data_IF_842968909878
#
_entry.id   IF_842968909878
#
_cell.length_a   1.000
_cell.length_b   1.000
_cell.length_c   1.000
_cell.angle_alpha   90.00
_cell.angle_beta   90.00
_cell.angle_gamma   90.00
#
_symmetry.space_group_name_H-M   'P 1'
#
loop_
_entity.id
_entity.type
_entity.pdbx_description
1 polymer ?
#
# COMPACT_ATOMS: atom_id res chain seq x y z
N UNK A 1 0.64 -2.63 17.67
CA UNK A 1 1.32 -1.65 17.48
C UNK A 1 2.61 -1.76 17.18
N UNK A 2 3.59 -0.89 16.27
CA UNK A 2 4.88 -1.35 15.93
C UNK A 2 5.20 -0.27 15.18
N UNK A 3 6.52 0.18 14.96
CA UNK A 3 7.32 1.20 14.57
C UNK A 3 8.46 0.11 13.43
N UNK A 4 8.05 0.15 12.26
CA UNK A 4 8.80 0.13 10.58
C UNK A 4 9.15 1.10 10.44
N UNK A 5 10.03 0.20 8.95
CA UNK A 5 10.97 0.77 7.74
C UNK A 5 9.72 1.42 6.81
N UNK A 6 10.25 2.54 6.38
CA UNK A 6 9.74 2.46 5.30
C UNK A 6 10.60 3.60 3.73
N UNK A 7 10.02 3.69 2.63
CA UNK A 7 11.24 4.12 2.01
C UNK A 7 11.15 5.98 1.90
N UNK A 8 11.11 6.35 0.85
CA UNK A 8 11.12 7.86 0.50
C UNK A 8 9.89 7.90 -0.13
N UNK A 9 9.23 8.86 -0.22
CA UNK A 9 7.99 9.27 -1.03
C UNK A 9 8.35 10.86 -1.56
N UNK A 10 7.97 11.23 -2.34
CA UNK A 10 8.45 12.99 -3.03
C UNK A 10 7.80 13.78 -2.18
N UNK A 11 6.74 14.12 -1.56
CA UNK A 11 6.28 15.11 -0.86
C UNK A 11 7.03 15.46 0.30
N UNK A 12 7.70 14.28 1.05
CA UNK A 12 8.25 14.65 2.13
C UNK A 12 10.08 14.48 1.45
N UNK A 13 10.33 13.78 1.03
CA UNK A 13 11.72 13.70 0.92
C UNK A 13 12.59 14.00 -0.69
N UNK A 14 11.56 14.71 -1.89
CA UNK A 14 11.86 15.30 -3.29
C UNK A 14 12.34 14.17 -4.23
N UNK A 15 11.73 12.50 -3.76
CA UNK A 15 12.47 11.64 -4.30
C UNK A 15 10.83 10.08 -4.08
N UNK A 16 10.49 9.35 -4.66
CA UNK A 16 10.43 8.24 -4.54
C UNK A 16 11.62 7.32 -4.25
N UNK A 17 11.30 6.29 -3.37
CA UNK A 17 12.64 5.11 -2.95
C UNK A 17 11.59 4.29 -2.34
N UNK A 18 11.97 2.86 -2.83
CA UNK A 18 11.72 1.70 -1.86
C UNK A 18 12.81 1.71 -0.17
N UNK A 19 11.95 1.20 0.50
CA UNK A 19 12.75 0.73 1.32
C UNK A 19 14.29 -0.23 1.41
N UNK A 20 15.46 0.23 1.41
CA UNK A 20 16.34 -0.71 1.30
C UNK A 20 17.00 -1.35 2.49
N UNK A 21 16.65 -1.07 3.53
CA UNK A 21 16.83 -1.70 4.57
C UNK A 21 18.22 -0.96 5.33
N UNK A 22 18.39 -0.16 4.65
CA UNK A 22 19.82 0.55 4.92
C UNK A 22 19.53 1.67 6.08
N UNK A 23 20.24 2.72 6.83
CA UNK A 23 20.11 3.41 7.94
C UNK A 23 19.80 5.00 7.23
N UNK A 24 19.13 4.59 5.50
CA UNK A 24 18.65 5.95 4.74
C UNK A 24 16.87 5.56 4.60
N UNK A 25 16.66 4.33 5.45
CA UNK A 25 15.12 3.97 5.44
C UNK A 25 14.41 5.14 6.45
N UNK A 26 13.54 5.56 6.40
CA UNK A 26 12.56 6.15 7.02
C UNK A 26 11.96 5.70 7.74
N UNK A 27 11.30 5.64 9.19
CA UNK A 27 10.40 4.92 9.59
C UNK A 27 8.89 5.55 9.98
N UNK A 28 8.00 4.50 10.60
CA UNK A 28 6.65 4.93 10.40
C UNK A 28 6.08 4.36 12.04
N UNK A 29 5.47 4.59 12.60
CA UNK A 29 4.40 4.51 13.75
C UNK A 29 3.16 4.40 13.60
N UNK A 30 2.52 2.47 13.45
CA UNK A 30 1.12 2.70 13.15
C UNK A 30 0.39 3.58 12.32
N UNK A 31 1.27 3.69 10.74
CA UNK A 31 0.75 4.41 9.82
C UNK A 31 1.43 5.87 9.75
N UNK A 32 1.81 6.28 11.02
CA UNK A 32 2.16 7.78 10.77
C UNK A 32 3.84 8.27 10.75
N UNK A 33 4.15 8.43 9.74
CA UNK A 33 5.55 9.19 9.51
C UNK A 33 6.72 9.19 10.65
N UNK A 34 7.39 9.00 10.89
CA UNK A 34 8.74 9.62 11.46
C UNK A 34 9.18 10.59 11.18
N UNK A 35 9.57 11.81 11.16
CA UNK A 35 10.35 12.79 10.73
C UNK A 35 11.75 13.03 12.00
N UNK A 36 13.25 12.94 11.51
CA UNK A 36 13.83 12.97 12.06
C UNK A 36 13.94 14.50 12.56
N UNK A 37 14.11 14.50 14.32
CA UNK A 37 14.65 16.07 14.62
C UNK A 37 15.32 16.38 15.05
N UNK A 38 15.94 15.33 15.77
CA UNK A 38 17.58 15.65 16.15
C UNK A 38 17.77 14.35 16.16
N UNK A 39 19.88 14.76 15.62
CA UNK A 39 20.70 13.43 15.71
C UNK A 39 20.76 12.71 14.15
N UNK A 40 20.96 11.52 13.88
CA UNK A 40 21.84 10.82 12.74
C UNK A 40 20.63 9.93 13.40
N UNK A 41 20.14 9.51 11.65
CA UNK A 41 18.79 8.33 11.77
C UNK A 41 19.78 7.16 12.08
N UNK A 42 18.79 6.06 12.71
CA UNK A 42 19.44 4.71 13.50
C UNK A 42 20.15 4.65 14.39
N UNK A 43 20.82 6.31 14.84
CA UNK A 43 21.99 6.33 15.73
C UNK A 43 21.49 6.61 17.08
N UNK A 44 22.15 5.81 18.55
CA UNK A 44 21.77 5.72 19.42
C UNK A 44 21.61 7.53 20.07
N UNK A 45 20.26 7.43 20.80
CA UNK A 45 20.16 9.47 20.97
C UNK A 45 19.41 10.20 19.70
N UNK A 46 19.06 9.23 18.62
CA UNK A 46 17.99 9.88 17.37
C UNK A 46 16.74 10.26 17.70
N UNK A 47 16.18 11.72 17.74
CA UNK A 47 14.88 11.53 17.86
C UNK A 47 13.62 11.93 17.12
N UNK A 48 12.45 11.44 16.95
CA UNK A 48 11.68 11.42 15.71
C UNK A 48 10.26 12.49 16.53
N UNK A 49 9.40 12.81 15.94
CA UNK A 49 8.37 13.39 15.96
C UNK A 49 7.34 12.55 14.77
N UNK A 50 6.02 12.51 15.05
CA UNK A 50 4.91 12.34 14.14
C UNK A 50 4.72 13.40 13.23
N UNK A 51 4.69 13.09 11.85
CA UNK A 51 4.26 14.10 10.83
C UNK A 51 3.20 14.69 11.31
N UNK A 52 1.99 14.24 11.62
CA UNK A 52 0.94 14.99 12.70
C UNK A 52 1.15 15.04 13.99
N UNK A 53 1.65 16.07 14.31
CA UNK A 53 2.50 16.32 15.62
C UNK A 53 1.08 16.00 16.82
N UNK A 54 1.60 14.95 17.45
CA UNK A 54 1.05 14.08 19.12
C UNK A 54 1.12 14.45 20.26
N UNK A 55 2.73 15.66 20.29
CA UNK A 55 3.44 15.97 20.96
C UNK A 55 3.82 14.58 21.84
N UNK A 56 4.58 13.96 21.38
CA UNK A 56 5.23 12.09 21.94
C UNK A 56 6.60 12.72 21.42
N UNK A 57 7.59 12.61 22.43
CA UNK A 57 9.41 12.52 22.10
C UNK A 57 10.16 11.25 21.54
N UNK A 58 10.11 10.79 20.48
CA UNK A 58 10.49 9.64 20.49
C UNK A 58 11.93 9.54 20.00
N UNK A 59 12.33 8.42 20.88
CA UNK A 59 14.16 8.51 21.20
C UNK A 59 14.53 6.87 20.45
N UNK A 60 15.49 7.13 19.24
CA UNK A 60 16.17 5.69 18.89
C UNK A 60 17.04 5.36 20.53
N UNK A 61 17.16 3.95 20.67
CA UNK A 61 18.04 3.60 21.69
C UNK A 61 18.71 2.29 21.57
N UNK A 62 20.12 2.46 22.23
CA UNK A 62 20.61 1.10 22.24
C UNK A 62 21.31 0.75 23.44
N UNK A 63 20.96 -0.46 23.89
CA UNK A 63 21.07 -0.92 25.26
C UNK A 63 21.47 -2.35 24.97
N UNK A 64 21.99 -2.65 25.72
CA UNK A 64 23.08 -3.89 26.12
C UNK A 64 23.12 -5.04 24.52
N UNK A 65 23.71 -3.60 23.45
CA UNK A 65 23.48 -4.00 22.04
C UNK A 65 22.07 -4.24 21.35
N UNK A 66 20.93 -3.99 21.83
CA UNK A 66 19.73 -4.02 21.34
C UNK A 66 19.23 -2.91 20.68
N UNK A 67 19.08 -2.58 19.42
CA UNK A 67 18.06 -1.47 18.92
C UNK A 67 16.50 -1.09 19.75
N UNK A 68 16.02 -0.32 19.79
CA UNK A 68 14.75 0.06 20.58
C UNK A 68 13.94 1.23 20.24
N UNK A 69 12.96 1.17 20.59
CA UNK A 69 12.58 3.26 20.21
C UNK A 69 11.63 2.85 21.24
N UNK A 70 12.22 4.40 22.15
CA UNK A 70 11.06 4.45 23.27
C UNK A 70 10.22 5.78 22.76
N UNK A 71 9.22 6.25 23.22
CA UNK A 71 8.38 7.15 22.57
C UNK A 71 7.41 7.21 24.56
N UNK A 72 7.96 8.97 24.48
CA UNK A 72 6.81 9.21 25.58
C UNK A 72 5.87 10.28 24.99
N UNK A 73 4.49 9.63 25.77
CA UNK A 73 3.15 10.50 25.07
C UNK A 73 2.79 11.13 25.85
N UNK A 74 2.27 12.81 25.26
CA UNK A 74 1.96 13.78 26.42
C UNK A 74 1.14 13.24 27.15
N UNK A 75 0.55 12.61 27.80
CA UNK A 75 -0.27 11.56 28.65
C UNK A 75 0.95 10.81 29.60
N UNK A 76 1.97 11.14 29.74
CA UNK A 76 3.39 10.95 30.42
C UNK A 76 3.44 9.24 30.54
N UNK A 77 3.06 8.53 29.74
CA UNK A 77 3.45 7.31 29.55
C UNK A 77 4.55 7.29 28.41
N UNK A 78 5.09 6.27 28.93
CA UNK A 78 6.27 5.54 28.48
C UNK A 78 6.39 4.09 27.82
N UNK A 79 6.36 4.18 26.33
CA UNK A 79 6.33 3.21 25.15
C UNK A 79 7.68 2.60 25.28
N UNK A 80 7.93 1.34 25.14
CA UNK A 80 9.06 0.94 24.52
C UNK A 80 8.69 -0.40 23.36
N UNK A 81 9.61 0.12 22.03
CA UNK A 81 9.68 -0.77 20.81
C UNK A 81 10.48 -1.61 20.48
N UNK A 82 10.59 -3.24 20.47
CA UNK A 82 11.53 -3.28 20.12
C UNK A 82 12.66 -3.68 21.58
N UNK A 83 12.02 -3.88 22.60
CA UNK A 83 13.24 -3.78 23.79
C UNK A 83 13.21 -5.05 24.26
N UNK A 84 12.60 -5.63 24.02
CA UNK A 84 12.70 -7.44 24.41
C UNK A 84 13.10 -8.42 22.47
N UNK A 85 13.71 -9.67 23.20
CA UNK A 85 13.85 -10.86 21.34
C UNK A 85 13.25 -10.80 20.52
N UNK A 86 11.87 -11.33 21.73
CA UNK A 86 10.42 -11.67 20.73
C UNK A 86 9.61 -10.05 20.07
N UNK A 87 10.12 -9.24 20.65
CA UNK A 87 9.25 -7.88 20.26
C UNK A 87 10.59 -6.93 18.69
N UNK A 88 11.75 -7.54 18.37
CA UNK A 88 12.46 -7.50 17.20
C UNK A 88 12.18 -8.30 16.52
N UNK A 89 11.19 -7.68 15.08
CA UNK A 89 11.90 -8.66 14.23
C UNK A 89 12.20 -8.35 13.01
N UNK A 90 13.43 -8.96 13.12
CA UNK A 90 14.40 -9.23 11.46
C UNK A 90 13.68 -9.60 9.88
N UNK A 91 14.52 -8.98 9.02
CA UNK A 91 13.88 -8.84 7.75
C UNK A 91 14.34 -10.15 7.09
N UNK A 92 15.47 -10.50 7.38
CA UNK A 92 16.22 -11.69 7.51
C UNK A 92 16.79 -12.18 8.45
N UNK A 93 17.69 -13.28 8.63
CA UNK A 93 18.54 -14.12 9.39
C UNK A 93 19.67 -13.42 9.97
N UNK A 94 20.23 -12.83 10.85
CA UNK A 94 20.90 -11.61 11.41
C UNK A 94 20.61 -10.82 10.62
N UNK A 95 20.03 -9.97 9.84
CA UNK A 95 19.79 -8.91 9.19
C UNK A 95 19.01 -7.78 10.32
N UNK A 96 18.96 -6.62 9.30
CA UNK A 96 18.08 -5.31 10.08
C UNK A 96 17.03 -5.93 10.41
N UNK A 97 16.43 -5.08 12.11
CA UNK A 97 15.07 -5.19 12.56
C UNK A 97 14.13 -4.28 11.27
N UNK A 98 13.09 -5.24 10.93
CA UNK A 98 12.32 -4.62 10.46
C UNK A 98 11.49 -3.86 11.06
N UNK A 99 10.54 -5.09 12.00
CA UNK A 99 9.68 -4.73 13.11
C UNK A 99 9.47 -4.63 14.55
N UNK A 100 9.75 -2.70 15.07
CA UNK A 100 9.66 -2.82 16.19
C UNK A 100 8.66 -2.86 16.93
N UNK A 101 8.11 -3.94 17.70
CA UNK A 101 6.80 -4.41 18.07
C UNK A 101 6.54 -3.87 19.72
N UNK A 102 5.68 -3.04 19.45
CA UNK A 102 5.16 -2.59 21.57
C UNK A 102 5.99 -3.96 22.65
N UNK A 103 6.74 -3.87 23.27
CA UNK A 103 7.54 -4.65 24.05
C UNK A 103 6.57 -4.30 25.48
N UNK A 104 6.66 -2.77 25.47
CA UNK A 104 6.53 -2.73 27.44
C UNK A 104 5.35 -0.98 27.98
N UNK A 105 4.67 -1.01 27.81
CA UNK A 105 3.78 0.37 28.42
C UNK A 105 4.03 0.32 30.30
N UNK A 106 4.50 1.62 30.52
CA UNK A 106 4.55 2.25 31.81
C UNK A 106 3.97 3.41 31.89
N UNK A 107 2.73 3.74 32.42
CA UNK A 107 2.29 4.81 32.78
C UNK A 107 2.85 5.62 33.87
N UNK A 108 2.50 6.92 34.19
CA UNK A 108 3.23 7.91 35.04
C UNK A 108 2.80 7.50 36.54
N UNK A 109 2.57 6.07 37.10
CA UNK A 109 2.26 5.73 38.38
C UNK A 109 3.42 5.53 38.37
N UNK A 110 3.91 4.35 37.04
CA UNK A 110 5.08 3.25 36.81
C UNK A 110 4.67 1.70 37.13
N UNK A 111 3.01 1.76 37.12
CA UNK A 111 2.70 0.80 36.52
C UNK A 111 2.97 -0.24 35.44
N UNK A 112 3.40 -1.11 35.15
CA UNK A 112 3.64 -1.35 33.73
C UNK A 112 2.78 -2.35 32.79
N UNK A 113 2.92 -2.72 31.80
CA UNK A 113 2.52 -3.50 31.05
C UNK A 113 3.25 -4.04 29.75
N UNK A 114 3.03 -5.45 29.91
CA UNK A 114 4.82 -5.97 28.94
C UNK A 114 3.69 -6.86 27.89
N UNK A 115 4.50 -7.02 26.96
CA UNK A 115 3.72 -7.60 25.50
C UNK A 115 4.60 -8.67 25.13
N UNK A 116 4.24 -9.73 24.92
CA UNK A 116 4.94 -10.94 24.77
C UNK A 116 5.08 -11.32 23.51
N UNK A 117 5.71 -11.86 22.21
CA UNK A 117 5.22 -12.34 20.89
C UNK A 117 5.90 -13.91 20.54
N UNK A 118 5.40 -14.49 19.80
CA UNK A 118 5.90 -15.91 19.65
C UNK A 118 6.05 -15.48 17.90
N UNK A 119 7.52 -15.07 17.66
CA UNK A 119 7.84 -15.11 16.60
C UNK A 119 8.93 -16.46 15.92
N UNK A 120 9.04 -16.47 14.23
CA UNK A 120 9.13 -17.84 13.80
C UNK A 120 11.02 -17.15 13.30
N UNK A 121 11.96 -17.71 13.69
CA UNK A 121 12.89 -17.39 13.17
C UNK A 121 13.79 -17.61 11.87
N UNK A 122 14.42 -16.22 11.57
CA UNK A 122 14.74 -16.31 10.08
C UNK A 122 13.44 -15.69 8.82
N UNK A 123 12.45 -15.71 9.51
CA UNK A 123 11.25 -15.04 9.34
C UNK A 123 10.55 -14.27 9.59
N UNK A 124 9.80 -13.04 8.63
CA UNK A 124 9.25 -11.86 9.26
C UNK A 124 7.70 -12.51 9.15
N UNK A 125 7.59 -13.12 10.29
CA UNK A 125 5.91 -13.52 11.22
C UNK A 125 6.24 -13.67 12.43
N UNK A 126 5.42 -13.03 13.20
CA UNK A 126 5.11 -12.87 14.58
C UNK A 126 3.88 -12.95 15.05
N UNK A 127 3.49 -13.55 15.91
CA UNK A 127 2.01 -12.79 16.74
C UNK A 127 2.21 -12.85 18.48
N UNK A 128 1.29 -11.98 18.45
CA UNK A 128 1.24 -11.73 20.13
C UNK A 128 0.84 -12.70 20.89
N UNK A 129 1.47 -13.13 21.82
CA UNK A 129 1.16 -14.52 22.77
C UNK A 129 0.55 -14.37 23.29
N UNK A 130 0.71 -12.94 24.51
CA UNK A 130 0.80 -12.37 25.76
C UNK A 130 0.65 -11.30 26.05
N UNK A 131 -0.24 -10.79 26.85
CA UNK A 131 -0.23 -9.23 27.43
C UNK A 131 -0.27 -9.54 29.06
N UNK A 132 0.79 -9.18 29.94
CA UNK A 132 0.77 -9.14 31.15
C UNK A 132 0.71 -7.69 32.42
N UNK A 133 -0.01 -7.27 33.38
CA UNK A 133 -0.26 -6.41 33.84
C UNK A 133 -0.87 -6.49 35.16
N UNK A 134 -0.41 -5.93 35.92
CA UNK A 134 -0.58 -5.95 37.36
C UNK A 134 0.58 -7.17 37.87
N UNK A 135 0.34 -7.50 38.73
CA UNK A 135 1.58 -8.21 39.52
C UNK A 135 0.82 -10.24 39.00
N UNK A 136 -0.60 -10.05 38.83
CA UNK A 136 -1.06 -11.71 38.40
C UNK A 136 -1.88 -11.47 37.39
N UNK A 137 -2.08 -10.23 36.50
CA UNK A 137 -2.85 -10.51 35.70
C UNK A 137 -2.41 -10.98 33.99
N UNK A 138 -2.72 -11.16 32.82
CA UNK A 138 -2.88 -11.85 31.61
C UNK A 138 -3.31 -12.02 31.09
N UNK A 139 -3.85 -11.53 30.05
CA UNK A 139 -4.29 -11.89 28.63
C UNK A 139 -3.55 -13.20 27.67
N UNK A 140 -3.47 -13.66 27.09
CA UNK A 140 -3.17 -14.98 25.99
C UNK A 140 -4.08 -15.20 25.35
N UNK A 141 -3.07 -14.86 24.26
CA UNK A 141 -3.72 -15.52 22.84
C UNK A 141 -3.52 -17.06 22.11
N UNK A 142 -4.32 -17.62 21.79
CA UNK A 142 -3.90 -18.96 21.05
C UNK A 142 -4.22 -18.70 19.22
N UNK A 143 -3.41 -18.90 18.35
CA UNK A 143 -3.37 -19.40 17.07
C UNK A 143 -3.59 -20.79 16.92
N UNK A 144 -4.21 -20.71 15.24
CA UNK A 144 -4.41 -21.79 14.85
C UNK A 144 -4.22 -21.43 12.97
N UNK A 145 -3.36 -22.58 12.58
CA UNK A 145 -3.48 -22.27 11.05
C UNK A 145 -4.61 -22.19 10.02
N UNK A 146 -4.69 -21.25 9.39
CA UNK A 146 -5.44 -20.71 8.33
C UNK A 146 -5.11 -20.73 6.99
N UNK A 147 -6.43 -21.60 5.88
CA UNK A 147 -6.11 -21.73 4.78
C UNK A 147 -5.43 -21.03 4.12
N UNK A 148 -6.42 -19.96 4.03
CA UNK A 148 -5.58 -18.75 2.85
C UNK A 148 -4.69 -18.33 3.87
N UNK A 149 -3.29 -18.61 3.71
CA UNK A 149 -2.41 -17.96 4.00
C UNK A 149 -1.46 -17.26 3.14
N UNK A 150 -1.10 -15.97 3.97
CA UNK A 150 -0.68 -14.09 2.95
C UNK A 150 0.91 -14.99 3.27
N UNK A 151 1.35 -13.89 1.61
CA UNK A 151 3.09 -13.75 1.68
C UNK A 151 2.67 -12.44 0.83
N UNK A 152 3.43 -11.39 1.97
CA UNK A 152 3.27 -10.23 1.25
C UNK A 152 5.21 -10.09 1.44
N UNK A 153 5.87 -9.12 0.84
CA UNK A 153 7.29 -9.02 0.21
C UNK A 153 7.13 -7.20 1.10
N UNK A 154 8.25 -6.77 2.09
CA UNK A 154 8.88 -5.61 2.19
C UNK A 154 10.23 -5.27 2.09
N UNK A 155 10.53 -4.62 1.36
CA UNK A 155 12.48 -4.56 0.80
C UNK A 155 12.85 -6.03 0.65
N UNK A 156 11.95 -6.48 -0.20
CA UNK A 156 12.80 -8.04 -0.62
C UNK A 156 12.54 -8.79 0.72
N UNK A 157 12.38 -8.23 1.98
CA UNK A 157 11.67 -9.24 3.39
C UNK A 157 10.42 -10.25 3.06
N UNK A 158 10.15 -11.60 3.29
CA UNK A 158 9.06 -12.37 2.75
C UNK A 158 8.19 -12.06 4.21
N UNK A 159 7.04 -11.48 4.24
CA UNK A 159 6.60 -11.25 5.47
C UNK A 159 5.45 -11.98 4.71
N UNK A 160 5.40 -13.30 6.17
CA UNK A 160 4.37 -14.67 6.07
C UNK A 160 2.94 -13.74 7.01
N UNK A 161 1.99 -14.22 6.88
CA UNK A 161 0.87 -14.30 7.51
C UNK A 161 0.02 -15.75 7.35
N UNK A 162 0.48 -16.85 8.20
CA UNK A 162 0.15 -18.35 8.22
C UNK A 162 -0.75 -18.45 9.31
N UNK A 163 -0.78 -17.82 10.19
CA UNK A 163 -1.86 -18.24 11.59
C UNK A 163 -3.20 -17.06 11.23
N UNK A 164 -4.29 -17.47 12.38
CA UNK A 164 -5.54 -16.68 12.67
C UNK A 164 -5.53 -17.21 13.82
N UNK A 165 -5.86 -16.08 14.80
CA UNK A 165 -6.56 -16.17 15.87
C UNK A 165 -7.52 -17.09 16.73
N UNK A 166 -7.59 -17.87 17.48
CA UNK A 166 -8.80 -19.05 17.63
C UNK A 166 -9.31 -18.52 19.16
N UNK A 167 -8.45 -17.89 20.05
CA UNK A 167 -8.55 -17.85 21.10
C UNK A 167 -7.97 -16.69 21.89
N UNK A 168 -8.97 -15.78 22.68
CA UNK A 168 -8.13 -15.50 23.98
C UNK A 168 -8.53 -15.44 25.15
N UNK A 169 -7.61 -15.78 26.32
CA UNK A 169 -7.86 -16.27 27.59
C UNK A 169 -7.18 -14.97 28.43
N UNK A 170 -8.19 -14.83 29.18
CA UNK A 170 -7.68 -14.31 30.48
C UNK A 170 -7.40 -15.03 32.12
N UNK A 171 -6.83 -14.07 32.90
CA UNK A 171 -5.98 -14.82 33.88
C UNK A 171 -5.94 -13.78 34.81
N UNK A 172 -6.30 -14.49 36.64
CA UNK A 172 -6.15 -13.59 37.66
C UNK A 172 -5.56 -14.44 38.15
N UNK A 173 -4.26 -14.60 39.07
CA UNK A 173 -3.35 -15.53 39.92
C UNK A 173 -3.34 -16.75 38.81
N UNK A 174 -2.79 -16.73 37.86
CA UNK A 174 -3.21 -18.10 37.15
C UNK A 174 -4.28 -19.18 36.81
N UNK A 175 -5.56 -18.37 37.49
CA UNK A 175 -6.66 -19.06 37.00
C UNK A 175 -7.49 -18.39 35.71
N UNK A 176 -8.08 -18.75 35.09
CA UNK A 176 -8.68 -18.51 33.73
C UNK A 176 -10.32 -18.16 34.19
N UNK A 177 -10.33 -16.52 33.96
CA UNK A 177 -11.92 -15.75 34.63
C UNK A 177 -12.63 -15.61 33.41
N UNK A 178 -11.87 -15.95 32.26
CA UNK A 178 -12.98 -15.74 30.93
C UNK A 178 -12.17 -15.96 29.36
N UNK A 179 -13.05 -16.32 28.48
CA UNK A 179 -11.96 -16.90 26.98
C UNK A 179 -13.17 -16.82 25.91
N UNK A 180 -12.68 -16.02 25.35
CA UNK A 180 -12.97 -15.90 23.64
C UNK A 180 -13.00 -16.65 22.94
N UNK A 181 -13.98 -17.06 22.19
CA UNK A 181 -13.75 -18.28 21.06
C UNK A 181 -14.06 -17.32 19.73
N UNK A 182 -12.90 -17.82 18.72
CA UNK A 182 -13.34 -17.45 17.41
C UNK A 182 -13.64 -17.92 16.42
N UNK A 183 -14.77 -18.24 15.68
CA UNK A 183 -15.26 -19.29 14.66
C UNK A 183 -14.78 -18.44 13.89
N UNK A 184 -14.42 -19.43 12.03
CA UNK A 184 -14.10 -18.90 10.70
C UNK A 184 -14.65 -20.08 10.04
N UNK A 185 -15.34 -19.52 9.03
CA UNK A 185 -16.18 -20.06 7.95
C UNK A 185 -14.58 -19.55 6.77
N UNK A 186 -14.56 -20.48 6.16
CA UNK A 186 -13.35 -20.24 4.84
C UNK A 186 -14.07 -20.55 3.43
N UNK A 187 -14.49 -19.45 2.46
CA UNK A 187 -14.97 -19.95 1.46
C UNK A 187 -14.59 -19.82 0.21
N UNK A 188 -13.33 -20.37 0.19
CA UNK A 188 -12.05 -21.13 -0.28
C UNK A 188 -11.25 -20.24 -0.98
N UNK A 189 -11.86 -18.47 -0.76
CA UNK A 189 -10.40 -17.40 -1.43
C UNK A 189 -10.04 -16.88 0.10
N UNK A 190 -10.99 -16.78 1.45
CA UNK A 190 -10.55 -16.16 2.56
C UNK A 190 -11.19 -16.70 3.66
N UNK A 191 -10.78 -16.59 4.87
CA UNK A 191 -11.27 -17.18 6.31
C UNK A 191 -12.02 -15.70 6.58
N UNK A 192 -13.27 -16.30 7.05
CA UNK A 192 -13.94 -14.97 7.71
C UNK A 192 -14.79 -15.42 8.94
N UNK A 193 -14.08 -14.38 9.83
CA UNK A 193 -15.22 -14.20 10.90
C UNK A 193 -16.57 -14.38 11.30
N UNK A 194 -17.02 -15.78 11.81
CA UNK A 194 -18.66 -15.74 11.89
C UNK A 194 -18.86 -15.46 13.07
N UNK A 195 -18.27 -16.05 14.52
CA UNK A 195 -19.00 -16.23 15.28
C UNK A 195 -18.16 -15.62 16.63
N UNK A 196 -18.20 -15.11 17.29
CA UNK A 196 -17.56 -14.91 18.19
C UNK A 196 -18.03 -15.31 19.61
N UNK A 197 -17.72 -16.50 20.12
CA UNK A 197 -18.13 -16.65 21.52
C UNK A 197 -17.36 -16.33 23.20
N UNK A 198 -18.32 -15.68 23.88
CA UNK A 198 -17.62 -15.65 25.36
C UNK A 198 -18.14 -16.41 26.25
N UNK A 199 -16.81 -17.10 27.46
CA UNK A 199 -17.06 -17.96 28.38
C UNK A 199 -16.75 -17.16 29.12
N UNK A 200 -17.59 -17.86 30.17
CA UNK A 200 -17.27 -17.13 32.04
C UNK A 200 -16.27 -18.21 32.16
N UNK A 201 -15.84 -18.41 33.85
CA UNK A 201 -15.49 -19.46 34.19
C UNK A 201 -16.05 -21.24 33.96
N UNK A 202 -15.18 -21.73 33.63
CA UNK A 202 -15.40 -23.17 33.15
C UNK A 202 -16.33 -23.55 31.72
N UNK A 203 -17.36 -24.14 31.42
CA UNK A 203 -18.29 -23.81 30.50
C UNK A 203 -19.13 -23.07 30.15
N UNK A 204 -19.51 -22.29 31.47
CA UNK A 204 -20.74 -20.86 31.01
C UNK A 204 -20.32 -20.61 30.45
N UNK A 205 -21.62 -19.99 28.90
CA UNK A 205 -21.09 -18.78 28.10
C UNK A 205 -22.58 -18.06 27.71
N UNK A 206 -21.66 -17.15 27.39
CA UNK A 206 -23.06 -16.22 26.93
C UNK A 206 -23.87 -16.65 25.58
N UNK A 207 -24.70 -15.51 24.82
CA UNK A 207 -24.90 -16.26 23.53
C UNK A 207 -23.89 -15.46 22.88
N UNK A 208 -23.52 -16.03 21.88
CA UNK A 208 -22.54 -15.16 20.72
C UNK A 208 -23.02 -14.13 19.82
N UNK A 209 -22.29 -13.60 19.34
CA UNK A 209 -21.84 -12.85 18.51
C UNK A 209 -21.63 -13.03 16.96
N UNK A 210 -22.88 -13.09 16.39
CA UNK A 210 -22.73 -13.68 15.21
C UNK A 210 -22.18 -12.94 13.79
N UNK A 211 -21.14 -12.85 12.86
CA UNK A 211 -20.75 -12.23 12.02
C UNK A 211 -21.88 -12.60 10.36
N UNK A 212 -21.93 -11.79 9.84
CA UNK A 212 -22.52 -12.31 8.61
C UNK A 212 -21.84 -11.18 7.42
N UNK A 213 -21.41 -11.71 6.34
CA UNK A 213 -20.74 -10.97 5.04
C UNK A 213 -21.79 -10.77 3.94
N UNK A 214 -22.70 -11.31 4.08
CA UNK A 214 -23.60 -11.44 2.98
C UNK A 214 -23.18 -12.79 1.95
N UNK A 215 -24.20 -12.75 0.87
CA UNK A 215 -23.53 -13.90 -0.20
C UNK A 215 -23.45 -12.60 -1.13
N UNK A 216 -22.22 -13.16 -2.03
CA UNK A 216 -22.25 -12.07 -3.02
C UNK A 216 -23.01 -12.73 -4.50
N UNK A 217 -24.13 -11.91 -4.57
CA UNK A 217 -24.97 -12.15 -5.65
C UNK A 217 -24.25 -11.83 -6.90
N UNK A 218 -24.18 -13.24 -7.35
CA UNK A 218 -23.10 -13.30 -9.04
C UNK A 218 -23.69 -13.12 -9.70
N UNK A 219 -25.71 -12.67 -9.74
CA UNK A 219 -25.93 -12.30 -10.53
C UNK A 219 -26.60 -10.73 -10.35
N UNK A 220 -25.88 -9.87 -9.91
CA UNK A 220 -26.58 -8.17 -9.40
C UNK A 220 -26.16 -7.88 -10.84
N UNK A 221 -26.96 -7.92 -11.73
CA UNK A 221 -27.72 -7.31 -13.02
C UNK A 221 -25.87 -6.97 -13.73
N UNK A 222 -25.32 -7.97 -14.03
CA UNK A 222 -24.66 -7.16 -15.25
C UNK A 222 -25.30 -6.69 -16.33
N UNK A 223 -25.51 -5.16 -15.86
CA UNK A 223 -25.76 -4.47 -16.94
C UNK A 223 -24.57 -4.17 -18.10
N UNK A 224 -25.03 -5.02 -18.95
CA UNK A 224 -24.34 -4.68 -20.09
C UNK A 224 -24.80 -4.02 -21.25
N UNK A 225 -23.87 -2.74 -20.91
CA UNK A 225 -23.83 -1.26 -22.04
C UNK A 225 -23.09 -1.65 -23.64
N UNK A 226 -23.76 -1.77 -24.31
CA UNK A 226 -23.58 -1.98 -25.51
C UNK A 226 -22.93 -0.06 -26.34
N UNK A 227 -22.04 -0.40 -27.04
CA UNK A 227 -21.41 0.82 -27.62
C UNK A 227 -22.64 0.86 -28.97
N UNK A 228 -22.69 2.63 -28.81
CA UNK A 228 -23.95 2.76 -30.12
C UNK A 228 -23.32 2.56 -31.97
N UNK A 229 -23.48 1.57 -32.32
CA UNK A 229 -23.38 1.36 -33.38
C UNK A 229 -22.83 3.10 -34.21
N UNK A 230 -23.41 4.32 -34.16
CA UNK A 230 -22.50 5.43 -34.96
C UNK A 230 -21.39 5.86 -34.23
N UNK A 231 -20.86 5.01 -33.46
CA UNK A 231 -19.15 4.75 -32.37
C UNK A 231 -18.86 3.38 -33.35
N UNK A 232 -19.12 2.56 -34.15
CA UNK A 232 -18.34 1.73 -34.68
C UNK A 232 -17.41 2.39 -35.64
N UNK A 233 -15.84 1.51 -35.21
CA UNK A 233 -14.54 1.71 -36.00
C UNK A 233 -14.02 2.72 -34.72
N UNK A 234 -14.58 3.36 -33.92
CA UNK A 234 -13.39 3.89 -33.04
C UNK A 234 -12.50 3.13 -31.84
N UNK A 235 -11.50 3.27 -31.44
CA UNK A 235 -10.63 3.06 -30.40
C UNK A 235 -10.59 3.37 -29.02
N UNK A 236 -10.85 2.87 -28.28
CA UNK A 236 -11.12 3.82 -26.81
C UNK A 236 -10.02 2.86 -26.18
N UNK A 237 -9.35 3.99 -25.43
CA UNK A 237 -8.37 3.75 -24.27
C UNK A 237 -8.75 3.92 -22.96
N UNK A 238 -8.51 2.48 -22.40
CA UNK A 238 -9.19 3.49 -20.64
C UNK A 238 -7.88 3.03 -19.64
N UNK A 239 -8.53 4.11 -18.98
CA UNK A 239 -7.36 4.62 -17.78
C UNK A 239 -7.79 5.39 -17.00
N UNK A 240 -7.20 5.81 -16.33
CA UNK A 240 -8.12 7.20 -14.81
C UNK A 240 -7.11 8.68 -15.06
N UNK A 241 -7.51 9.26 -15.81
CA UNK A 241 -6.81 10.67 -16.92
C UNK A 241 -6.39 11.57 -15.70
N UNK A 242 -7.62 11.72 -14.53
CA UNK A 242 -7.62 12.45 -13.68
C UNK A 242 -7.35 12.16 -12.11
N UNK A 243 -7.15 10.93 -12.07
CA UNK A 243 -6.90 10.14 -10.72
C UNK A 243 -8.01 10.21 -9.47
N UNK A 244 -8.77 10.05 -10.53
CA UNK A 244 -10.35 10.73 -9.47
C UNK A 244 -10.64 9.23 -8.92
N UNK A 245 -9.92 8.02 -9.36
CA UNK A 245 -10.34 6.42 -9.06
C UNK A 245 -11.62 6.02 -9.61
N UNK A 246 -11.55 6.78 -10.85
CA UNK A 246 -12.73 6.03 -11.92
C UNK A 246 -12.09 5.51 -13.15
N UNK A 247 -12.32 4.65 -14.05
CA UNK A 247 -11.86 4.79 -15.19
C UNK A 247 -12.80 5.88 -16.36
N UNK A 248 -11.60 6.70 -16.64
CA UNK A 248 -12.11 7.41 -17.63
C UNK A 248 -11.58 6.97 -19.43
N UNK A 249 -11.97 7.33 -20.02
CA UNK A 249 -11.62 6.93 -21.86
C UNK A 249 -11.13 7.33 -22.80
N UNK A 250 -9.72 7.88 -23.42
CA UNK A 250 -9.68 8.77 -24.93
C UNK A 250 -10.03 7.67 -25.89
N UNK A 251 -10.58 8.11 -27.05
CA UNK A 251 -11.23 7.99 -28.48
C UNK A 251 -10.65 8.31 -29.21
N UNK A 252 -10.15 7.74 -30.52
CA UNK A 252 -10.37 8.20 -31.72
C UNK A 252 -10.91 7.06 -33.52
N UNK A 253 -11.33 7.21 -33.99
CA UNK A 253 -11.37 6.74 -35.20
C UNK A 253 -10.41 6.13 -36.19
N UNK A 254 -10.41 4.75 -36.12
CA UNK A 254 -9.29 3.74 -36.96
C UNK A 254 -10.03 3.99 -38.28
N UNK A 255 -8.57 4.65 -39.08
CA UNK A 255 -8.39 4.97 -39.62
C UNK A 255 -7.29 4.79 -40.67
N UNK A 256 -6.96 4.24 -42.22
CA UNK A 256 -5.38 4.02 -42.72
C UNK A 256 -4.64 5.15 -42.64
N UNK A 257 -5.19 6.30 -42.75
CA UNK A 257 -4.58 7.70 -42.32
C UNK A 257 -5.53 8.83 -41.51
N UNK A 258 -4.43 9.36 -41.10
CA UNK A 258 -5.34 10.49 -40.52
C UNK A 258 -4.65 11.73 -40.91
N UNK A 259 -5.06 12.85 -40.28
CA UNK A 259 -4.75 14.24 -40.92
C UNK A 259 -4.81 15.14 -40.08
N UNK A 260 -3.81 17.05 -39.89
CA UNK A 260 -4.19 17.75 -38.69
C UNK A 260 -5.85 17.78 -38.65
N UNK A 261 -6.75 17.63 -39.23
CA UNK A 261 -8.26 17.59 -39.01
C UNK A 261 -8.85 16.53 -37.74
N UNK A 262 -8.36 15.32 -38.12
CA UNK A 262 -8.28 14.27 -36.78
C UNK A 262 -8.11 14.39 -35.57
N UNK A 263 -8.34 13.96 -34.75
CA UNK A 263 -8.15 14.18 -33.15
C UNK A 263 -8.41 13.33 -32.12
N UNK A 264 -7.69 12.62 -31.06
CA UNK A 264 -7.96 11.79 -30.66
C UNK A 264 -9.38 12.52 -29.22
N UNK A 265 -10.08 12.44 -28.50
CA UNK A 265 -10.88 13.14 -27.95
C UNK A 265 -10.91 11.93 -26.30
N UNK A 266 -11.03 13.04 -25.00
CA UNK A 266 -10.84 12.67 -23.91
C UNK A 266 -12.14 12.92 -23.32
N UNK A 267 -12.62 11.68 -22.80
CA UNK A 267 -13.75 11.47 -21.89
C UNK A 267 -13.64 11.11 -20.80
N UNK A 268 -14.24 12.07 -19.55
CA UNK A 268 -13.82 11.87 -17.89
C UNK A 268 -14.90 11.03 -17.79
N UNK A 269 -14.93 10.16 -16.53
CA UNK A 269 -16.00 9.49 -15.83
C UNK A 269 -16.89 10.31 -14.78
N UNK A 270 -17.77 10.56 -14.76
CA UNK A 270 -18.87 11.33 -14.29
C UNK A 270 -19.91 10.42 -13.49
N UNK A 271 -20.34 10.38 -12.12
CA UNK A 271 -21.24 9.78 -11.21
C UNK A 271 -21.80 10.78 -11.18
N UNK A 272 -23.36 10.75 -11.12
CA UNK A 272 -24.60 11.03 -10.68
C UNK A 272 -25.44 9.83 -10.17
N UNK A 273 -25.98 9.65 -9.33
CA UNK A 273 -26.98 8.90 -8.45
C UNK A 273 -27.21 7.57 -8.58
N UNK A 274 -25.73 7.41 -8.65
CA UNK A 274 -25.31 5.79 -9.03
C UNK A 274 -24.88 5.32 -10.67
N UNK A 275 -25.13 6.33 -11.27
CA UNK A 275 -25.27 5.77 -12.48
C UNK A 275 -23.56 7.05 -13.28
N UNK A 276 -22.95 6.22 -14.10
CA UNK A 276 -21.73 6.31 -14.63
C UNK A 276 -22.45 6.92 -16.02
N UNK A 277 -21.76 8.55 -16.14
CA UNK A 277 -21.79 8.71 -17.69
C UNK A 277 -20.52 9.25 -17.81
N UNK A 278 -20.39 10.13 -18.78
CA UNK A 278 -18.88 10.44 -19.58
C UNK A 278 -19.07 12.13 -20.44
N UNK A 279 -18.52 12.87 -19.89
CA UNK A 279 -18.10 13.97 -20.55
C UNK A 279 -17.16 13.98 -20.89
N UNK A 280 -17.42 14.86 -22.40
CA UNK A 280 -15.89 15.14 -23.36
C UNK A 280 -15.32 15.84 -22.49
N UNK A 281 -13.85 16.41 -22.34
CA UNK A 281 -12.85 17.16 -21.53
C UNK A 281 -12.34 17.75 -22.45
N UNK A 282 -11.70 17.19 -23.61
CA UNK A 282 -10.29 17.43 -24.02
C UNK A 282 -10.01 17.09 -25.32
N UNK A 283 -9.42 17.36 -26.16
CA UNK A 283 -8.74 16.86 -27.55
C UNK A 283 -7.18 16.64 -27.96
N UNK A 284 -6.88 15.48 -28.34
CA UNK A 284 -5.92 15.76 -28.76
C UNK A 284 -5.65 15.66 -30.37
N UNK A 285 -4.38 16.55 -30.85
CA UNK A 285 -4.86 16.61 -32.11
C UNK A 285 -3.76 15.53 -33.09
N UNK A 286 -4.28 14.69 -33.85
CA UNK A 286 -3.35 13.64 -35.03
C UNK A 286 -3.01 14.18 -36.06
N UNK A 287 -2.02 13.40 -36.28
CA UNK A 287 -0.72 13.86 -37.50
C UNK A 287 -0.98 12.31 -38.58
N UNK A 288 -0.77 13.11 -39.92
CA UNK A 288 -0.01 12.19 -40.60
C UNK A 288 0.95 11.02 -39.74
N UNK A 289 0.62 10.07 -40.36
CA UNK A 289 1.84 8.64 -39.34
C UNK A 289 1.25 8.82 -38.20
N UNK A 290 0.03 9.15 -37.54
CA UNK A 290 -0.50 8.66 -36.48
C UNK A 290 -0.46 7.25 -36.19
N UNK A 291 -0.11 6.80 -35.51
CA UNK A 291 -0.14 4.99 -34.73
C UNK A 291 -1.05 4.75 -33.84
N UNK A 292 -0.60 5.40 -32.54
CA UNK A 292 -1.62 4.41 -31.49
C UNK A 292 -0.92 5.34 -30.17
N UNK A 293 -1.72 5.63 -29.15
CA UNK A 293 -1.71 6.11 -28.22
C UNK A 293 -1.24 5.19 -26.55
N UNK A 294 0.30 5.59 -26.13
CA UNK A 294 0.23 5.06 -24.48
C UNK A 294 -0.33 5.99 -23.72
N UNK A 295 -1.42 5.09 -22.79
CA UNK A 295 -1.27 5.97 -21.05
C UNK A 295 -0.46 5.60 -20.32
N UNK A 296 0.35 6.79 -19.70
CA UNK A 296 1.39 6.69 -18.78
C UNK A 296 1.54 7.81 -17.85
N UNK A 297 1.83 7.61 -16.47
CA UNK A 297 2.29 8.64 -15.68
C UNK A 297 3.90 9.86 -16.07
N UNK A 298 4.07 9.97 -16.88
CA UNK A 298 5.53 10.23 -17.10
C UNK A 298 5.69 11.51 -16.18
N UNK A 299 5.06 12.01 -15.83
CA UNK A 299 5.36 13.84 -14.63
C UNK A 299 5.29 12.93 -13.43
N UNK A 300 4.72 11.99 -12.75
CA UNK A 300 4.79 11.14 -11.20
C UNK A 300 3.51 11.63 -10.67
N UNK A 301 2.71 12.23 -11.55
CA UNK A 301 1.74 13.20 -10.51
C UNK A 301 0.40 12.42 -10.05
N UNK A 302 0.45 11.24 -10.56
CA UNK A 302 -0.73 10.19 -10.49
C UNK A 302 -1.87 10.59 -11.03
N UNK A 303 -1.60 11.42 -11.95
CA UNK A 303 -2.30 11.30 -13.21
C UNK A 303 -2.12 10.50 -14.73
N UNK A 304 -2.50 10.41 -15.70
CA UNK A 304 -2.42 9.19 -16.48
C UNK A 304 -2.09 10.68 -17.68
N UNK A 305 -1.24 10.60 -18.18
CA UNK A 305 -0.78 11.39 -19.32
C UNK A 305 -1.17 10.45 -20.85
N UNK A 306 -0.68 11.20 -21.79
CA UNK A 306 -0.50 10.35 -22.89
C UNK A 306 0.53 10.48 -23.82
N UNK A 307 0.89 9.43 -24.14
CA UNK A 307 2.49 9.41 -25.39
C UNK A 307 1.67 9.15 -26.68
N UNK A 308 1.53 9.81 -27.26
CA UNK A 308 1.19 9.91 -29.43
C UNK A 308 2.27 9.31 -29.46
N UNK A 309 2.50 8.29 -30.14
CA UNK A 309 3.22 7.67 -31.15
C UNK A 309 3.23 8.19 -32.74
N UNK A 310 3.87 7.99 -33.39
CA UNK A 310 3.89 8.79 -34.78
C UNK A 310 4.75 8.65 -35.78
N UNK A 311 4.70 8.18 -37.04
CA UNK A 311 5.77 7.48 -37.97
C UNK A 311 6.22 8.99 -38.24
N UNK A 312 7.86 9.09 -38.44
CA UNK A 312 8.14 10.02 -38.70
C UNK A 312 8.77 10.70 -40.26
N UNK A 313 9.20 11.36 -40.71
CA UNK A 313 9.38 11.42 -42.20
C UNK A 313 10.61 10.53 -42.51
N UNK A 314 11.64 10.51 -41.62
CA UNK A 314 13.13 10.25 -41.56
C UNK A 314 12.61 8.72 -41.19
N UNK A 315 11.83 7.85 -41.02
CA UNK A 315 11.55 6.38 -40.90
C UNK A 315 11.55 5.87 -39.87
N UNK A 316 12.13 6.72 -38.73
CA UNK A 316 11.83 6.54 -36.98
C UNK A 316 10.36 6.88 -36.89
N UNK A 317 10.27 6.63 -35.46
CA UNK A 317 8.85 6.54 -34.81
C UNK A 317 8.98 7.41 -33.40
N UNK A 318 8.13 8.54 -33.55
CA UNK A 318 8.59 9.72 -32.14
C UNK A 318 7.44 8.92 -31.46
N UNK A 319 7.96 9.31 -29.97
CA UNK A 319 6.80 9.38 -28.83
C UNK A 319 6.87 10.95 -28.23
N UNK A 320 5.57 11.45 -28.63
CA UNK A 320 5.06 12.70 -27.94
C UNK A 320 4.76 12.76 -26.45
N UNK A 321 4.85 13.66 -25.66
CA UNK A 321 4.30 13.75 -24.64
C UNK A 321 3.09 14.58 -24.30
N UNK A 322 1.75 14.25 -24.45
CA UNK A 322 0.89 15.22 -23.34
C UNK A 322 0.87 14.97 -22.01
N UNK A 323 1.10 16.26 -21.18
CA UNK A 323 0.85 15.55 -20.15
C UNK A 323 -0.29 16.46 -19.44
N UNK A 324 -1.29 15.64 -18.26
CA UNK A 324 -2.23 16.22 -17.61
C UNK A 324 -1.87 17.05 -16.56
N UNK A 325 -2.25 19.15 -17.55
CA UNK A 325 -2.19 19.88 -16.89
C UNK A 325 -3.28 20.62 -17.17
N UNK A 326 -3.85 21.23 -15.87
CA UNK A 326 -4.78 22.05 -16.13
C UNK A 326 -5.79 21.69 -16.12
N UNK A 327 -6.32 20.55 -15.88
CA UNK A 327 -8.17 19.79 -15.88
C UNK A 327 -8.16 19.52 -18.15
N UNK A 328 -6.39 19.27 -18.58
CA UNK A 328 -6.98 18.67 -19.52
C UNK A 328 -4.81 17.91 -20.44
N UNK A 329 -5.21 17.45 -21.66
CA UNK A 329 -3.92 17.11 -21.89
C UNK A 329 -3.26 17.92 -22.84
N UNK A 330 -1.91 18.14 -22.30
CA UNK A 330 -1.24 19.62 -23.18
C UNK A 330 0.36 18.99 -23.71
N UNK A 331 0.16 19.23 -25.11
CA UNK A 331 1.35 18.64 -25.77
C UNK A 331 3.12 19.59 -25.02
N UNK A 332 3.93 19.16 -24.44
CA UNK A 332 4.74 19.55 -23.32
C UNK A 332 5.94 19.56 -24.17
N UNK A 333 6.36 19.38 -25.81
CA UNK A 333 7.16 19.70 -26.41
C UNK A 333 8.46 18.80 -26.35
N UNK A 334 8.22 17.23 -25.28
CA UNK A 334 8.95 16.43 -24.78
C UNK A 334 8.74 15.34 -25.79
N UNK A 335 9.87 14.30 -25.45
CA UNK A 335 9.12 12.98 -26.18
C UNK A 335 10.67 12.39 -26.70
N UNK A 336 11.05 11.49 -27.28
CA UNK A 336 12.14 10.48 -27.81
C UNK A 336 11.74 10.07 -29.75
N UNK A 337 12.84 9.55 -30.10
CA UNK A 337 12.74 9.19 -31.38
C UNK A 337 13.37 7.84 -31.25
N UNK A 338 12.91 6.69 -31.47
CA UNK A 338 13.47 5.36 -31.45
C UNK A 338 13.19 4.38 -33.08
N UNK A 339 13.30 3.55 -33.69
CA UNK A 339 13.25 2.59 -34.71
C UNK A 339 11.84 1.54 -34.48
N UNK A 340 11.68 1.94 -33.16
CA UNK A 340 9.85 0.87 -33.42
C UNK A 340 8.82 1.70 -32.83
N UNK A 341 7.54 0.94 -33.54
CA UNK A 341 6.33 1.93 -32.55
C UNK A 341 5.73 1.01 -31.51
N UNK A 342 6.36 -0.28 -31.09
CA UNK A 342 5.88 -1.15 -30.11
C UNK A 342 6.88 -0.68 -28.53
N UNK A 343 6.12 0.21 -27.77
CA UNK A 343 6.23 0.10 -26.35
C UNK A 343 5.41 -0.15 -25.28
N UNK A 344 5.77 -0.75 -24.33
CA UNK A 344 5.29 -0.31 -23.14
C UNK A 344 5.69 0.41 -21.80
N UNK A 345 4.57 1.16 -21.29
CA UNK A 345 4.97 1.68 -20.10
C UNK A 345 4.41 1.46 -19.20
N UNK A 346 5.47 1.62 -17.95
CA UNK A 346 5.50 1.70 -16.45
C UNK A 346 6.72 1.96 -15.89
N UNK A 347 6.38 1.78 -14.12
CA UNK A 347 7.21 2.36 -13.51
C UNK A 347 8.11 0.92 -13.19
N UNK A 348 9.38 1.34 -14.36
CA UNK A 348 10.13 -0.08 -14.06
C UNK A 348 11.51 0.14 -12.80
N UNK A 349 11.72 1.85 -12.70
CA UNK A 349 12.81 1.48 -11.60
C UNK A 349 11.79 1.80 -10.33
N UNK A 350 10.79 2.11 -9.69
CA UNK A 350 10.00 2.23 -8.57
C UNK A 350 10.21 3.83 -8.35
N UNK A 351 10.11 5.20 -8.72
CA UNK A 351 10.21 6.16 -8.57
C UNK A 351 8.76 7.32 -8.67
N UNK A 352 7.92 6.44 -9.36
CA UNK A 352 6.26 7.25 -9.55
C UNK A 352 6.44 7.59 -10.21
N UNK A 353 7.24 7.55 -11.63
CA UNK A 353 7.21 7.92 -12.99
C UNK A 353 6.94 6.68 -13.71
N UNK A 354 6.45 7.07 -14.90
CA UNK A 354 6.40 5.55 -15.80
C UNK A 354 7.73 5.88 -16.81
N UNK A 355 8.30 4.99 -16.98
CA UNK A 355 8.70 4.60 -18.35
C UNK A 355 8.79 4.08 -19.29
N UNK A 356 9.08 4.12 -21.10
CA UNK A 356 8.61 3.31 -22.13
C UNK A 356 9.80 2.40 -22.17
N UNK A 357 9.28 0.88 -21.93
CA UNK A 357 10.38 0.12 -22.47
C UNK A 357 9.70 -0.41 -24.23
N UNK A 358 11.03 -0.27 -24.85
CA UNK A 358 10.41 0.15 -26.50
C UNK A 358 10.75 -1.33 -26.83
N UNK A 359 10.19 -2.33 -28.11
CA UNK A 359 10.81 -3.68 -28.59
C UNK A 359 11.81 -3.48 -29.00
N UNK A 360 13.00 -4.25 -29.23
CA UNK A 360 14.26 -4.21 -29.48
C UNK A 360 15.18 -3.26 -29.21
N UNK A 361 14.81 -2.01 -28.54
CA UNK A 361 16.01 -1.16 -27.99
C UNK A 361 16.68 -1.60 -26.21
N UNK A 362 17.91 -1.64 -26.05
CA UNK A 362 18.39 -2.05 -24.79
C UNK A 362 18.13 -0.67 -23.91
N UNK A 363 17.34 0.76 -24.40
CA UNK A 363 17.02 1.58 -23.51
C UNK A 363 15.57 1.96 -23.34
N UNK A 364 15.48 1.92 -21.77
CA UNK A 364 14.73 2.90 -21.25
C UNK A 364 14.42 4.44 -21.34
N UNK A 365 13.10 4.80 -21.66
CA UNK A 365 12.69 6.04 -21.75
C UNK A 365 12.26 7.02 -20.96
N UNK A 366 12.71 7.83 -20.05
CA UNK A 366 12.06 8.91 -18.88
C UNK A 366 11.26 10.34 -19.62
#
# INVERSE_FOLDING_TARGET
SFITRIGKSYYYDGMTESPDLSNTDNLILDGQRLILSSGTNFVNGAKYRTEIEGYSDITYKIKNARAYLEVRTRDGRVLEYGSTDDSSVEAFQSGPILFWLLSKVTDKNGNVMTYSYEKIAGQVEFYLSAIQYGDDRKISFTYGERKDQQVNYIAGAKVNSRKILKQISTYVANVQVKNYQFNYVNDSLYSKLTEIVEFGQGSERYNSTLIDYGMPDVYASEDIASLSENRQGNKPIFADFNGDGKTDFLSFSEKDSYTSSDVATLFLATEQSGIIGFRKQCTIPLVAGFSHIIPADMNGDSKIDAVVVSHAPNGTYRYNYYLWENDKLVYNYLGFNTDSPTGIAGDFNGDGKFEILVQGNQKVFD
#
